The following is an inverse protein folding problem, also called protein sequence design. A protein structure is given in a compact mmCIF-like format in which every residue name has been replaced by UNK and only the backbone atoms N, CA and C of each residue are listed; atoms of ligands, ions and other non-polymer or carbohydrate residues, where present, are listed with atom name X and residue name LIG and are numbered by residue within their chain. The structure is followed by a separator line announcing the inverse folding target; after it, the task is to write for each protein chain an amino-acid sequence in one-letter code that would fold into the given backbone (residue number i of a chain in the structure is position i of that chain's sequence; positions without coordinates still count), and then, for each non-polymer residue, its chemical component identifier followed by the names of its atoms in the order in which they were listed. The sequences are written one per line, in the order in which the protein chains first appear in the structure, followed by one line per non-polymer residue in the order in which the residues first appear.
data_IF_724399308877
#
_entry.id   IF_724399308877
#
_cell.length_a   1.000
_cell.length_b   1.000
_cell.length_c   1.000
_cell.angle_alpha   90.00
_cell.angle_beta   90.00
_cell.angle_gamma   90.00
#
_symmetry.space_group_name_H-M   'P 1'
#
loop_
_entity.id
_entity.type
_entity.pdbx_description
1 polymer ?
#
# COMPACT_ATOMS: atom_id res chain seq x y z
N UNK A 1 6.89 4.03 -2.88
CA UNK A 1 7.51 4.62 -3.81
C UNK A 1 7.78 6.18 -3.89
N UNK A 2 8.92 6.64 -4.11
CA UNK A 2 8.79 8.26 -3.91
C UNK A 2 10.52 8.69 -4.69
N UNK A 3 10.58 9.81 -5.27
CA UNK A 3 11.84 10.41 -5.56
C UNK A 3 12.58 11.06 -4.50
N UNK A 4 13.64 9.59 -3.85
CA UNK A 4 13.96 10.29 -2.68
C UNK A 4 15.82 11.37 -2.80
N UNK A 5 16.04 10.95 -4.36
CA UNK A 5 17.36 11.71 -4.62
C UNK A 5 17.51 13.05 -5.75
N UNK A 6 15.71 13.23 -5.70
CA UNK A 6 15.43 14.48 -6.63
C UNK A 6 15.73 14.71 -8.44
N UNK A 7 16.27 12.83 -8.97
CA UNK A 7 16.55 12.58 -10.06
C UNK A 7 15.19 12.99 -10.93
N UNK A 8 13.72 12.91 -10.58
CA UNK A 8 12.60 12.44 -11.08
C UNK A 8 12.04 11.07 -11.18
N UNK A 9 12.97 10.22 -10.44
CA UNK A 9 12.53 8.75 -11.15
C UNK A 9 12.10 8.38 -9.17
N UNK A 10 10.98 7.08 -9.51
CA UNK A 10 10.40 6.60 -8.51
C UNK A 10 11.75 5.49 -7.96
N UNK A 11 12.45 5.49 -6.14
CA UNK A 11 12.74 5.10 -5.83
C UNK A 11 12.06 4.12 -5.16
N UNK A 12 12.36 2.93 -4.44
CA UNK A 12 11.78 1.91 -4.05
C UNK A 12 11.78 1.73 -2.90
N UNK A 13 11.29 1.83 -1.28
CA UNK A 13 11.38 1.02 0.18
C UNK A 13 10.77 -0.28 0.31
N UNK A 14 11.36 -0.69 1.02
CA UNK A 14 11.16 -2.51 1.10
C UNK A 14 11.46 -2.60 2.46
N UNK A 15 10.91 -3.82 3.36
CA UNK A 15 11.03 -4.45 4.05
C UNK A 15 10.98 -5.76 3.46
N UNK A 16 12.57 -6.70 4.35
CA UNK A 16 13.14 -7.70 3.74
C UNK A 16 12.88 -8.70 5.19
N UNK A 17 11.25 -9.56 5.54
CA UNK A 17 11.10 -10.35 6.33
C UNK A 17 12.50 -10.90 7.16
N UNK A 18 12.59 -11.94 6.47
CA UNK A 18 13.76 -13.03 6.72
C UNK A 18 14.95 -12.42 6.74
N UNK A 19 15.15 -11.66 5.79
CA UNK A 19 16.77 -10.94 6.71
C UNK A 19 16.42 -10.01 7.36
N UNK A 20 15.11 -9.14 8.51
CA UNK A 20 15.25 -8.37 8.76
C UNK A 20 16.34 -7.44 8.30
N UNK A 21 15.82 -6.30 7.45
CA UNK A 21 16.40 -5.57 7.24
C UNK A 21 15.24 -4.15 6.43
N UNK A 22 15.63 -3.27 6.13
CA UNK A 22 15.03 -2.02 5.50
C UNK A 22 16.23 -1.59 4.58
N UNK A 23 15.68 -1.51 3.64
CA UNK A 23 16.05 -0.93 2.32
C UNK A 23 15.53 0.04 1.13
N UNK A 24 16.38 1.19 0.50
CA UNK A 24 15.90 1.81 -0.24
C UNK A 24 16.61 1.20 -1.60
N UNK A 25 15.78 1.23 -2.57
CA UNK A 25 16.73 1.03 -3.96
C UNK A 25 16.17 2.22 -4.93
N UNK A 26 17.66 2.98 -5.33
CA UNK A 26 17.53 4.22 -6.11
C UNK A 26 17.22 3.47 -7.49
N UNK A 27 16.15 4.08 -8.53
CA UNK A 27 16.38 4.06 -9.50
C UNK A 27 17.43 4.38 -10.43
N UNK A 28 18.10 3.51 -11.23
CA UNK A 28 19.44 3.68 -11.85
C UNK A 28 19.38 4.27 -13.38
N UNK A 29 18.25 4.75 -13.83
CA UNK A 29 18.20 5.63 -15.26
C UNK A 29 17.09 4.71 -16.03
N UNK A 30 16.78 4.96 -17.33
CA UNK A 30 15.84 4.27 -17.66
C UNK A 30 16.22 3.16 -18.70
N UNK A 31 17.39 3.52 -19.27
CA UNK A 31 18.61 3.03 -20.29
C UNK A 31 19.26 1.97 -18.55
N UNK A 32 19.57 1.25 -17.75
CA UNK A 32 19.59 1.06 -17.11
C UNK A 32 18.61 0.17 -15.89
N UNK A 33 17.48 0.13 -15.99
CA UNK A 33 16.24 -0.39 -15.01
C UNK A 33 16.76 -2.26 -14.98
N UNK A 34 17.45 -3.00 -16.06
CA UNK A 34 17.37 -4.27 -15.73
C UNK A 34 18.64 -4.34 -15.00
N UNK A 35 19.79 -3.58 -14.60
CA UNK A 35 20.80 -3.55 -13.81
C UNK A 35 20.09 -3.56 -12.71
N UNK A 36 21.21 -4.29 -11.21
CA UNK A 36 21.14 -4.18 -10.41
C UNK A 36 21.20 -2.75 -9.83
N UNK A 37 20.07 -2.57 -9.14
CA UNK A 37 20.14 -1.14 -8.75
C UNK A 37 21.10 -0.68 -7.59
N UNK A 38 20.95 0.63 -7.18
CA UNK A 38 21.59 1.06 -6.28
C UNK A 38 20.77 0.64 -5.01
N UNK A 39 21.76 0.31 -3.65
CA UNK A 39 21.06 -0.08 -2.60
C UNK A 39 21.61 0.87 -1.31
N UNK A 40 20.78 1.35 -0.48
CA UNK A 40 20.85 2.29 0.54
C UNK A 40 20.22 1.04 1.74
N UNK A 41 21.31 0.20 2.83
CA UNK A 41 20.97 -0.34 3.94
C UNK A 41 20.31 0.71 4.75
N UNK A 42 18.69 0.97 5.16
CA UNK A 42 18.58 1.94 6.11
C UNK A 42 18.38 1.57 7.25
N UNK A 43 18.39 0.32 7.51
CA UNK A 43 18.52 -0.33 8.86
C UNK A 43 17.98 -1.57 9.43
N UNK A 44 18.12 -2.49 10.76
CA UNK A 44 18.17 -3.76 10.62
C UNK A 44 17.04 -3.82 12.11
N UNK A 45 15.48 -4.44 11.72
CA UNK A 45 14.71 -4.68 12.50
C UNK A 45 14.02 -6.11 12.22
N UNK A 46 13.67 -6.98 13.10
CA UNK A 46 13.21 -7.98 12.80
C UNK A 46 11.50 -7.97 12.07
N UNK A 47 11.25 -8.99 11.27
CA UNK A 47 10.44 -9.28 10.86
C UNK A 47 9.39 -7.89 10.18
N UNK A 48 10.01 -6.96 9.42
CA UNK A 48 9.60 -5.92 9.28
C UNK A 48 8.44 -6.63 7.52
N UNK A 49 6.85 -5.87 7.61
CA UNK A 49 6.10 -6.20 6.63
C UNK A 49 5.69 -4.94 5.98
N UNK A 50 6.21 -3.59 6.18
CA UNK A 50 6.11 -2.34 5.21
C UNK A 50 7.47 -1.38 5.34
N UNK A 51 7.26 -0.96 4.51
CA UNK A 51 8.90 0.14 4.69
C UNK A 51 7.83 1.44 3.97
N UNK A 52 7.63 2.96 4.35
CA UNK A 52 7.48 3.95 3.67
C UNK A 52 8.11 5.17 3.58
N UNK A 53 8.31 5.93 2.57
CA UNK A 53 8.98 6.73 2.67
C UNK A 53 7.75 8.24 2.84
N UNK A 54 8.81 9.18 4.09
CA UNK A 54 7.92 10.35 4.66
C UNK A 54 8.93 11.08 5.12
N UNK A 55 8.69 12.49 5.06
CA UNK A 55 9.06 13.43 5.53
C UNK A 55 8.54 13.89 6.73
N UNK A 56 9.78 13.26 8.41
CA UNK A 56 8.67 13.33 9.56
C UNK A 56 8.53 14.39 10.46
N UNK A 57 9.97 15.16 10.27
CA UNK A 57 10.04 16.18 10.95
C UNK A 57 10.68 17.45 10.07
N UNK A 58 10.11 17.29 9.00
CA UNK A 58 9.73 18.48 8.31
C UNK A 58 11.62 19.15 7.30
N UNK A 59 12.28 18.72 7.31
CA UNK A 59 13.11 18.95 7.33
C UNK A 59 13.87 19.16 6.06
N UNK A 60 13.06 18.27 5.09
CA UNK A 60 12.83 18.24 3.58
C UNK A 60 13.83 16.82 2.76
N UNK A 61 14.12 15.83 4.13
CA UNK A 61 15.01 14.71 3.74
C UNK A 61 13.77 13.76 3.75
N UNK A 62 13.46 12.80 3.04
CA UNK A 62 12.72 11.67 3.06
C UNK A 62 13.19 10.63 4.14
N UNK A 63 12.80 10.31 5.44
CA UNK A 63 12.57 9.47 6.54
C UNK A 63 12.33 8.09 5.96
N UNK A 64 12.41 7.07 6.42
CA UNK A 64 11.44 5.68 6.35
C UNK A 64 10.77 5.13 7.64
N UNK A 65 9.40 5.33 7.70
CA UNK A 65 8.90 4.40 8.46
C UNK A 65 8.71 2.55 8.59
N UNK A 66 8.60 1.93 9.16
CA UNK A 66 8.74 0.37 8.78
C UNK A 66 7.70 -0.01 9.78
N UNK A 67 7.02 -1.48 9.98
CA UNK A 67 6.19 -1.48 10.63
C UNK A 67 6.80 -3.41 10.95
N UNK A 68 6.24 -3.63 11.87
CA UNK A 68 7.38 -5.10 12.32
C UNK A 68 5.77 -5.69 13.37
N UNK A 69 5.66 -7.17 12.75
CA UNK A 69 5.42 -7.96 13.26
C UNK A 69 6.08 -9.35 14.13
N UNK A 70 5.62 -10.62 14.34
CA UNK A 70 5.95 -11.63 15.07
C UNK A 70 6.41 -11.19 16.34
N UNK A 71 7.82 -11.28 16.74
CA UNK A 71 8.28 -10.73 18.15
C UNK A 71 8.56 -9.88 18.91
N UNK A 72 8.63 -9.07 17.20
CA UNK A 72 9.22 -6.96 17.27
C UNK A 72 7.99 -6.66 17.66
N UNK A 73 6.89 -6.51 17.03
CA UNK A 73 5.45 -6.06 16.96
C UNK A 73 5.87 -4.46 17.83
N UNK A 74 6.48 -3.85 16.52
CA UNK A 74 6.95 -2.13 16.74
C UNK A 74 6.93 -1.39 15.52
N UNK A 75 6.34 -0.31 15.70
CA UNK A 75 7.05 0.85 14.62
C UNK A 75 8.49 1.57 14.66
N UNK A 76 8.95 1.45 13.62
CA UNK A 76 10.50 1.79 13.65
C UNK A 76 10.42 3.42 12.99
N UNK A 77 11.32 4.22 13.34
CA UNK A 77 11.66 5.28 12.45
C UNK A 77 12.76 5.68 11.95
N UNK A 78 13.32 5.93 10.75
CA UNK A 78 14.58 4.83 10.19
C UNK A 78 15.04 6.65 9.54
N UNK A 79 15.36 7.68 10.43
CA UNK A 79 15.88 9.09 10.06
C UNK A 79 16.97 9.48 9.22
N UNK A 80 16.94 10.01 7.97
CA UNK A 80 17.85 10.06 7.12
C UNK A 80 18.48 10.65 7.75
N UNK A 81 19.88 10.93 7.50
CA UNK A 81 20.85 11.90 7.30
C UNK A 81 21.39 12.78 6.79
N UNK A 82 20.99 14.23 7.57
CA UNK A 82 20.65 15.63 6.79
C UNK A 82 22.21 15.85 6.14
N UNK A 83 21.47 16.75 5.12
CA UNK A 83 23.15 17.06 4.06
C UNK A 83 23.87 15.99 3.54
N UNK A 84 23.36 15.22 3.35
CA UNK A 84 23.97 14.23 2.64
C UNK A 84 22.80 13.75 1.19
N UNK A 85 23.26 14.49 0.22
CA UNK A 85 22.41 14.85 -1.09
C UNK A 85 22.24 12.91 -1.49
N UNK A 86 23.10 12.24 -1.37
CA UNK A 86 23.03 10.63 -1.94
C UNK A 86 22.90 9.89 -0.92
N UNK A 87 22.15 9.90 0.18
CA UNK A 87 21.98 9.47 1.42
C UNK A 87 22.81 8.07 1.79
N UNK A 88 23.93 7.86 1.11
CA UNK A 88 24.85 6.65 1.10
C UNK A 88 26.38 6.70 1.93
N UNK A 89 26.36 7.80 2.45
CA UNK A 89 27.78 8.20 3.47
C UNK A 89 27.57 8.48 4.70
N UNK A 90 26.37 8.98 5.28
CA UNK A 90 25.94 9.00 6.59
C UNK A 90 25.32 7.55 6.80
N UNK A 91 25.26 7.58 8.11
CA UNK A 91 24.02 6.26 8.43
C UNK A 91 23.17 6.63 8.74
N UNK A 92 22.21 6.25 8.43
CA UNK A 92 21.13 6.22 9.05
C UNK A 92 20.50 5.64 10.51
N UNK A 93 19.95 6.33 11.68
CA UNK A 93 19.32 6.30 12.59
C UNK A 93 17.95 5.51 12.59
N UNK A 94 18.45 4.48 13.35
CA UNK A 94 17.02 3.72 13.19
C UNK A 94 16.76 3.80 14.93
N UNK A 95 14.99 4.26 14.91
CA UNK A 95 14.87 4.11 16.28
C UNK A 95 13.25 3.74 16.79
N UNK A 96 13.06 2.59 17.81
CA UNK A 96 11.94 2.27 17.78
C UNK A 96 10.95 2.93 18.65
N UNK A 97 9.62 3.19 18.35
CA UNK A 97 8.94 4.43 18.54
C UNK A 97 7.92 3.34 19.97
N UNK A 98 8.33 3.90 21.40
CA UNK A 98 7.92 2.96 22.18
C UNK A 98 6.43 2.89 22.75
N UNK A 99 5.48 3.95 22.11
CA UNK A 99 4.36 3.49 22.47
C UNK A 99 3.29 2.56 21.33
N UNK A 100 4.19 1.77 20.25
CA UNK A 100 3.73 0.97 19.41
C UNK A 100 4.20 -0.69 20.10
N UNK A 101 5.53 -0.53 21.21
CA UNK A 101 6.34 -1.89 21.02
C UNK A 101 5.48 -3.08 21.77
N UNK A 102 5.56 -3.87 21.27
CA UNK A 102 4.85 -5.38 21.49
C UNK A 102 3.44 -5.42 21.86
N UNK A 103 2.90 -4.26 21.23
CA UNK A 103 1.43 -4.21 21.44
C UNK A 103 0.56 -4.79 20.17
N UNK A 104 0.64 -4.47 18.97
CA UNK A 104 0.22 -5.21 18.20
C UNK A 104 1.19 -5.64 16.90
N UNK A 105 0.77 -6.69 16.07
CA UNK A 105 1.87 -6.64 15.00
C UNK A 105 1.35 -5.68 13.98
N UNK A 106 1.68 -4.98 13.85
CA UNK A 106 1.74 -3.96 12.96
C UNK A 106 2.44 -4.22 11.49
N UNK A 107 1.25 -4.02 10.05
CA UNK A 107 1.48 -4.34 9.18
C UNK A 107 1.60 -3.12 7.81
N UNK A 108 1.21 -1.92 8.44
CA UNK A 108 1.00 -0.56 7.27
C UNK A 108 1.02 0.76 7.93
N UNK A 109 2.04 1.54 7.94
CA UNK A 109 1.60 3.24 7.86
C UNK A 109 1.70 3.67 6.54
N UNK A 110 0.95 4.84 6.78
CA UNK A 110 -0.22 5.51 5.83
C UNK A 110 0.70 7.01 6.54
N UNK A 111 1.33 7.76 5.52
CA UNK A 111 1.63 9.55 6.31
C UNK A 111 0.27 10.22 6.23
N UNK A 112 -0.13 10.97 6.81
CA UNK A 112 -1.57 11.74 6.65
C UNK A 112 -1.81 12.98 8.15
N UNK A 113 -1.36 14.30 7.67
CA UNK A 113 -2.35 15.02 7.93
C UNK A 113 -3.16 15.23 8.88
N UNK A 114 -3.58 15.03 10.53
CA UNK A 114 -4.76 14.61 10.62
C UNK A 114 -5.44 15.88 11.90
N UNK A 115 -4.45 16.63 11.74
CA UNK A 115 -4.33 17.72 13.23
C UNK A 115 -3.67 18.89 12.61
N UNK A 116 -3.30 18.90 11.36
CA UNK A 116 -1.95 19.84 10.72
C UNK A 116 -1.12 20.45 11.91
N UNK A 117 -0.45 20.04 12.73
CA UNK A 117 0.33 20.18 13.71
C UNK A 117 2.07 19.60 12.99
N UNK A 118 1.46 18.20 12.56
CA UNK A 118 2.77 17.35 11.88
C UNK A 118 2.38 16.36 11.12
N UNK A 119 4.01 16.10 10.91
CA UNK A 119 3.49 14.80 9.98
C UNK A 119 2.62 13.73 10.74
N UNK A 120 1.36 12.78 10.80
CA UNK A 120 1.46 12.07 11.15
C UNK A 120 1.01 10.56 10.97
N UNK A 121 0.89 9.19 11.22
CA UNK A 121 0.64 8.52 10.53
C UNK A 121 -0.18 7.77 10.58
N UNK A 122 -1.09 7.24 10.08
CA UNK A 122 -2.09 6.23 10.49
C UNK A 122 -1.62 4.78 10.48
N UNK A 123 -1.94 4.03 11.60
CA UNK A 123 -1.34 2.34 11.23
C UNK A 123 -2.13 1.45 11.33
N UNK A 124 -2.33 0.57 10.69
CA UNK A 124 -2.97 -0.80 10.45
C UNK A 124 -2.43 -2.05 10.93
N UNK A 125 -2.84 -3.17 11.82
CA UNK A 125 -2.15 -4.13 12.23
C UNK A 125 -3.12 -5.43 12.00
N UNK A 126 -2.78 -6.29 12.33
CA UNK A 126 -3.13 -7.47 12.56
C UNK A 126 -3.46 -8.29 13.87
N UNK A 127 -4.33 -9.53 14.20
CA UNK A 127 -4.33 -10.21 15.23
C UNK A 127 -5.61 -10.02 16.44
N UNK A 128 -5.68 -10.62 17.34
CA UNK A 128 -6.86 -10.13 18.33
C UNK A 128 -7.23 -9.00 18.71
N UNK A 129 -5.90 -7.97 19.01
CA UNK A 129 -5.92 -6.73 19.34
C UNK A 129 -5.80 -5.61 18.16
N UNK A 130 -6.08 -6.14 16.94
CA UNK A 130 -5.63 -5.68 15.40
C UNK A 130 -6.56 -4.52 15.40
N UNK A 131 -6.10 -2.97 15.25
CA UNK A 131 -6.62 -1.64 15.05
C UNK A 131 -6.34 -1.06 13.66
N UNK A 132 -6.61 -0.61 13.56
CA UNK A 132 -6.55 1.06 12.69
C UNK A 132 -6.42 2.64 13.74
N UNK A 133 -5.24 2.84 13.67
CA UNK A 133 -5.62 4.31 14.67
C UNK A 133 -4.27 4.95 14.04
N UNK A 134 -4.53 6.49 14.52
CA UNK A 134 -3.55 7.07 14.52
C UNK A 134 -2.21 7.46 15.79
N UNK A 135 -1.07 7.43 15.44
CA UNK A 135 0.14 8.19 15.50
C UNK A 135 0.27 9.52 15.73
N UNK A 136 0.17 9.98 16.49
CA UNK A 136 -0.13 11.32 16.67
C UNK A 136 1.75 11.96 16.85
N UNK A 137 1.77 12.62 16.16
CA UNK A 137 3.43 13.67 16.30
C UNK A 137 3.36 14.51 17.19
N UNK A 138 4.05 14.88 18.26
CA UNK A 138 4.55 15.64 18.80
C UNK A 138 5.06 16.91 18.52
N UNK A 139 5.29 18.04 18.97
CA UNK A 139 6.03 18.79 18.38
C UNK A 139 7.35 19.14 17.80
N UNK A 140 8.48 18.14 18.57
CA UNK A 140 9.44 17.67 17.92
C UNK A 140 9.41 16.01 17.79
N UNK A 141 8.92 15.72 16.49
CA UNK A 141 8.86 14.50 15.53
C UNK A 141 10.16 13.62 15.92
N UNK A 142 11.40 14.25 16.53
CA UNK A 142 12.61 13.74 16.49
C UNK A 142 12.75 12.64 18.45
N UNK A 143 11.36 13.48 19.44
CA UNK A 143 11.14 13.36 20.93
C UNK A 143 9.98 11.73 20.62
N UNK A 144 10.66 10.96 20.21
CA UNK A 144 10.06 9.62 19.30
C UNK A 144 9.16 8.98 21.03
N UNK A 145 9.39 8.62 22.28
CA UNK A 145 9.04 8.96 23.55
C UNK A 145 7.96 9.75 23.59
N UNK A 146 7.35 10.74 22.80
CA UNK A 146 6.41 11.44 23.42
C UNK A 146 5.34 11.81 21.95
N UNK A 147 5.16 10.72 20.96
CA UNK A 147 3.93 10.16 19.68
C UNK A 147 3.28 9.17 20.93
N UNK A 148 2.02 9.68 20.33
CA UNK A 148 0.73 9.01 21.02
C UNK A 148 0.13 7.81 20.31
N UNK A 149 -0.40 7.02 20.22
CA UNK A 149 -1.22 6.23 19.29
C UNK A 149 -2.99 6.24 20.26
N UNK A 150 -3.77 6.72 19.12
CA UNK A 150 -5.07 6.72 19.47
C UNK A 150 -6.20 5.51 18.53
N UNK A 151 -6.73 5.04 19.04
CA UNK A 151 -7.55 3.62 18.15
C UNK A 151 -8.56 4.23 17.86
N UNK A 152 -8.70 4.16 16.29
CA UNK A 152 -10.22 5.06 15.97
C UNK A 152 -10.92 3.28 15.58
N UNK A 153 -10.43 2.06 15.07
CA UNK A 153 -11.19 1.02 14.74
C UNK A 153 -10.36 -0.11 14.93
N UNK A 154 -11.43 -1.02 15.40
CA UNK A 154 -11.20 -2.59 15.79
C UNK A 154 -11.34 -3.10 14.66
N UNK A 155 -9.77 -3.60 14.08
CA UNK A 155 -9.72 -4.73 13.30
C UNK A 155 -9.56 -6.15 13.43
N UNK A 156 -9.33 -7.04 12.90
CA UNK A 156 -9.57 -8.44 12.27
C UNK A 156 -7.63 -8.47 12.03
N UNK A 157 -7.65 -8.13 10.61
CA UNK A 157 -6.15 -8.01 10.03
C UNK A 157 -6.34 -7.08 8.78
N UNK A 158 -5.62 -6.06 9.20
CA UNK A 158 -5.52 -5.04 8.01
C UNK A 158 -4.70 -5.36 6.58
N UNK A 159 -5.29 -4.95 5.77
CA UNK A 159 -4.97 -5.74 4.35
C UNK A 159 -3.80 -4.80 3.32
N UNK A 160 -4.73 -3.58 3.79
CA UNK A 160 -4.35 -2.08 3.02
C UNK A 160 -4.42 -0.93 3.41
N UNK A 161 -4.25 -0.28 3.70
CA UNK A 161 -4.42 0.62 4.11
C UNK A 161 -4.32 2.65 2.79
N UNK A 162 -4.92 3.39 2.59
CA UNK A 162 -5.31 4.39 1.28
C UNK A 162 -5.84 5.23 1.88
N UNK A 163 -5.08 6.76 1.86
CA UNK A 163 -5.76 8.20 2.11
C UNK A 163 -6.18 8.46 0.74
N UNK A 164 -7.24 8.97 0.79
CA UNK A 164 -8.74 9.30 -0.08
C UNK A 164 -9.73 10.24 0.21
N UNK A 165 -9.56 11.50 -0.25
CA UNK A 165 -11.15 12.43 -0.14
C UNK A 165 -12.11 11.26 -1.00
N UNK A 166 -13.09 10.23 0.02
CA UNK A 166 -13.82 9.38 -0.35
C UNK A 166 -15.54 10.08 -0.48
N UNK A 167 -15.78 11.29 0.21
CA UNK A 167 -17.08 12.23 0.05
C UNK A 167 -16.88 13.53 -0.29
N UNK A 168 -15.91 13.80 -0.93
CA UNK A 168 -15.56 14.60 -1.48
C UNK A 168 -15.60 16.53 -0.97
N UNK A 169 -15.39 15.93 0.64
CA UNK A 169 -15.65 17.29 1.50
C UNK A 169 -13.73 18.21 1.44
N UNK A 170 -13.20 17.35 1.00
CA UNK A 170 -11.44 17.73 1.05
C UNK A 170 -10.66 17.24 1.84
N UNK A 171 -11.13 16.74 3.15
CA UNK A 171 -10.56 15.92 4.15
C UNK A 171 -9.81 14.84 3.69
N UNK A 172 -8.57 14.09 3.90
CA UNK A 172 -8.22 12.62 3.43
C UNK A 172 -8.98 11.71 4.63
N UNK A 173 -9.37 10.41 4.18
CA UNK A 173 -10.31 9.39 4.49
C UNK A 173 -9.32 8.23 4.42
N UNK A 174 -9.58 7.29 5.08
CA UNK A 174 -8.96 6.32 5.07
C UNK A 174 -9.75 4.85 4.84
N UNK A 175 -9.35 4.67 3.54
CA UNK A 175 -9.93 3.44 2.59
C UNK A 175 -9.44 2.46 3.42
N UNK A 176 -9.61 1.02 3.50
CA UNK A 176 -9.12 0.07 4.11
C UNK A 176 -9.57 -1.59 3.74
N UNK A 177 -8.94 -2.74 4.04
CA UNK A 177 -9.43 -3.49 3.39
C UNK A 177 -8.80 -4.65 5.05
N UNK A 178 -10.01 -5.04 5.70
CA UNK A 178 -10.01 -6.20 6.52
C UNK A 178 -10.16 -7.64 6.65
N UNK A 179 -9.28 -8.15 6.40
CA UNK A 179 -9.18 -9.43 6.13
C UNK A 179 -9.87 -10.60 6.67
N UNK A 180 -9.98 -10.33 8.21
CA UNK A 180 -10.55 -11.40 9.41
C UNK A 180 -11.12 -10.89 10.71
N UNK A 181 -11.88 -9.39 10.72
CA UNK A 181 -12.61 -9.20 12.18
C UNK A 181 -14.08 -9.84 11.89
N UNK A 182 -14.62 -9.36 13.05
CA UNK A 182 -16.22 -10.19 12.57
C UNK A 182 -17.08 -9.84 11.64
N UNK A 183 -16.57 -8.78 10.96
CA UNK A 183 -17.10 -8.16 9.54
C UNK A 183 -16.14 -7.88 8.52
N UNK A 184 -15.12 -8.66 8.28
CA UNK A 184 -14.43 -8.30 7.16
C UNK A 184 -15.06 -7.62 5.75
N UNK A 185 -13.91 -6.92 5.24
CA UNK A 185 -14.46 -6.56 4.01
C UNK A 185 -13.62 -5.40 3.73
N UNK A 186 -14.21 -4.23 2.90
CA UNK A 186 -13.59 -3.23 2.02
C UNK A 186 -14.18 -1.95 3.08
N UNK A 187 -13.56 -1.34 3.87
CA UNK A 187 -14.17 -0.11 3.95
C UNK A 187 -13.53 1.07 4.58
N UNK A 188 -13.78 2.78 4.57
CA UNK A 188 -13.65 3.23 5.32
C UNK A 188 -13.47 4.27 6.03
N UNK A 189 -13.09 4.81 6.63
CA UNK A 189 -12.58 5.70 7.81
C UNK A 189 -13.21 7.31 8.07
N UNK A 190 -14.22 7.96 7.78
CA UNK A 190 -14.36 9.17 7.72
C UNK A 190 -13.63 9.96 8.62
N UNK A 191 -12.87 11.16 8.15
CA UNK A 191 -12.19 11.92 9.01
C UNK A 191 -13.07 13.07 9.36
N UNK A 192 -13.31 13.17 10.53
CA UNK A 192 -14.23 14.35 10.92
C UNK A 192 -13.91 15.50 10.67
N UNK A 193 -12.80 16.04 10.51
CA UNK A 193 -12.08 17.51 9.95
C UNK A 193 -10.89 17.81 10.93
N UNK A 194 -10.05 18.45 10.57
CA UNK A 194 -8.85 19.07 11.52
C UNK A 194 -9.68 19.35 13.13
N UNK A 195 -10.56 20.60 13.21
CA UNK A 195 -11.06 20.95 14.24
C UNK A 195 -11.63 19.55 15.50
N UNK A 196 -12.15 18.73 14.54
CA UNK A 196 -12.90 17.88 15.22
C UNK A 196 -11.46 17.14 16.43
N UNK A 197 -10.48 16.73 15.68
CA UNK A 197 -9.44 15.90 15.50
C UNK A 197 -8.62 17.11 16.63
N UNK A 198 -8.22 18.38 17.06
CA UNK A 198 -7.65 18.88 17.65
C UNK A 198 -8.61 19.31 18.78
N UNK A 199 -9.92 18.97 19.14
CA UNK A 199 -10.41 19.37 20.03
C UNK A 199 -10.44 17.81 21.23
N UNK A 200 -10.72 16.52 19.96
CA UNK A 200 -10.62 15.31 20.52
C UNK A 200 -9.91 14.57 20.00
N UNK A 201 -8.59 14.15 20.58
CA UNK A 201 -7.93 13.57 19.46
C UNK A 201 -8.12 11.56 20.05
N UNK A 202 -9.19 11.70 20.85
CA UNK A 202 -9.62 10.28 21.26
C UNK A 202 -10.85 10.00 20.18
N UNK A 203 -11.28 10.42 19.56
CA UNK A 203 -12.47 10.64 18.86
C UNK A 203 -12.79 9.74 17.44
N UNK A 204 -13.72 8.39 17.93
CA UNK A 204 -13.13 7.28 16.48
C UNK A 204 -13.30 7.78 15.66
N UNK A 205 -13.02 7.77 14.13
CA UNK A 205 -13.72 8.03 13.05
C UNK A 205 -15.13 7.05 12.32
N UNK A 206 -15.74 7.80 12.15
CA UNK A 206 -16.86 7.05 11.77
C UNK A 206 -16.34 5.78 10.34
N UNK A 207 -17.21 4.70 10.87
CA UNK A 207 -16.55 3.58 9.33
C UNK A 207 -17.58 3.20 8.76
N UNK A 208 -17.54 3.51 7.13
CA UNK A 208 -18.51 2.87 6.04
C UNK A 208 -18.16 1.84 5.63
N UNK A 209 -19.37 1.11 5.10
CA UNK A 209 -18.56 -0.10 4.59
C UNK A 209 -19.01 -0.37 2.75
N UNK A 210 -17.76 -0.24 2.51
CA UNK A 210 -17.69 -0.22 1.42
C UNK A 210 -18.34 -1.08 0.23
N UNK A 211 -17.83 -2.77 0.54
CA UNK A 211 -18.14 -3.87 -0.19
C UNK A 211 -17.54 -4.86 0.56
N UNK A 212 -17.47 -6.26 -0.26
CA UNK A 212 -17.26 -6.93 0.01
C UNK A 212 -17.02 -8.19 1.30
N UNK A 213 -18.48 -7.49 1.89
CA UNK A 213 -18.89 -7.99 3.31
C UNK A 213 -18.95 -9.47 3.46
N UNK A 214 -18.26 -10.01 4.52
CA UNK A 214 -17.95 -11.46 5.00
C UNK A 214 -16.83 -12.04 4.43
N UNK A 215 -15.84 -11.86 3.69
CA UNK A 215 -15.03 -12.16 2.62
C UNK A 215 -13.66 -11.90 2.86
N UNK A 216 -12.59 -12.39 3.30
CA UNK A 216 -11.18 -12.53 3.23
C UNK A 216 -10.54 -12.32 1.86
N UNK A 217 -10.70 -10.43 2.24
CA UNK A 217 -10.19 -9.49 1.56
C UNK A 217 -8.70 -8.92 2.18
N UNK A 218 -8.06 -9.65 0.80
CA UNK A 218 -6.54 -8.99 0.69
C UNK A 218 -6.26 -7.68 0.03
N UNK A 219 -5.17 -7.61 -0.76
CA UNK A 219 -5.07 -5.98 -0.75
C UNK A 219 -5.98 -5.14 -2.02
N UNK A 220 -6.21 -4.14 -1.97
CA UNK A 220 -7.19 -2.89 -2.41
C UNK A 220 -6.23 -2.36 -3.28
N UNK A 221 -6.89 -1.90 -4.10
CA UNK A 221 -6.36 -0.66 -5.05
C UNK A 221 -7.54 0.26 -5.80
N UNK A 222 -7.28 1.39 -6.22
CA UNK A 222 -8.48 2.25 -6.05
C UNK A 222 -8.40 2.72 -8.28
N UNK A 223 -9.31 3.06 -8.61
CA UNK A 223 -9.30 3.68 -9.83
C UNK A 223 -9.72 5.35 -9.58
N UNK A 224 -9.08 6.35 -9.95
CA UNK A 224 -9.32 7.68 -10.11
C UNK A 224 -9.66 8.78 -10.86
N UNK A 225 -10.35 8.93 -11.08
CA UNK A 225 -10.74 10.28 -12.32
C UNK A 225 -9.97 11.83 -11.62
N UNK A 226 -9.11 12.58 -12.53
CA UNK A 226 -8.39 13.52 -11.96
C UNK A 226 -9.47 14.78 -13.12
N UNK A 227 -9.67 15.81 -12.99
CA UNK A 227 -10.65 16.35 -13.81
C UNK A 227 -9.81 17.31 -14.87
N UNK A 228 -9.56 16.99 -15.55
CA UNK A 228 -8.33 17.73 -16.45
C UNK A 228 -8.83 18.94 -16.46
N UNK A 229 -7.46 19.81 -16.66
CA UNK A 229 -7.44 21.29 -16.81
C UNK A 229 -7.36 22.04 -15.28
N UNK A 230 -7.73 21.35 -14.26
CA UNK A 230 -7.44 21.85 -12.76
C UNK A 230 -6.32 21.36 -12.11
N UNK A 231 -5.17 22.31 -11.88
CA UNK A 231 -4.03 21.38 -10.39
C UNK A 231 -4.56 21.29 -9.28
N UNK A 232 -5.65 21.76 -9.17
CA UNK A 232 -6.44 21.70 -7.71
C UNK A 232 -7.75 21.00 -7.99
N UNK A 233 -7.88 20.12 -8.60
CA UNK A 233 -9.03 19.03 -8.93
C UNK A 233 -9.20 17.94 -8.01
N UNK A 234 -9.66 18.08 -7.33
CA UNK A 234 -10.26 16.65 -6.42
C UNK A 234 -9.89 15.73 -6.80
N UNK A 235 -9.27 14.37 -6.65
CA UNK A 235 -9.28 13.34 -7.27
C UNK A 235 -10.64 12.61 -6.35
N UNK A 236 -11.43 11.86 -7.42
CA UNK A 236 -12.82 11.43 -7.04
C UNK A 236 -12.27 9.56 -7.61
N UNK A 237 -12.91 8.83 -6.16
CA UNK A 237 -12.43 7.56 -6.16
C UNK A 237 -13.62 6.64 -7.56
N UNK A 238 -13.03 5.99 -9.13
CA UNK A 238 -14.51 5.77 -9.42
C UNK A 238 -14.17 3.98 -9.42
N UNK A 239 -13.76 3.56 -8.95
CA UNK A 239 -13.61 2.14 -8.36
C UNK A 239 -12.59 1.90 -7.47
N UNK A 240 -12.92 0.52 -6.66
CA UNK A 240 -12.13 -0.01 -5.99
C UNK A 240 -11.55 -1.40 -6.14
N UNK A 241 -10.92 -1.52 -6.71
CA UNK A 241 -10.36 -3.84 -7.28
C UNK A 241 -10.10 -4.33 -5.87
N UNK A 242 -10.70 -5.18 -5.29
CA UNK A 242 -10.17 -5.96 -4.44
C UNK A 242 -9.93 -7.61 -4.59
N UNK A 243 -8.82 -7.53 -4.22
CA UNK A 243 -8.60 -9.33 -4.54
C UNK A 243 -9.14 -9.89 -3.23
N UNK A 244 -9.86 -10.85 -3.48
CA UNK A 244 -10.84 -11.67 -2.57
C UNK A 244 -10.79 -13.34 -2.77
N UNK A 245 -9.80 -14.02 -1.30
CA UNK A 245 -9.55 -15.28 -1.37
C UNK A 245 -11.02 -16.17 -1.82
N UNK A 246 -10.98 -17.14 -2.28
CA UNK A 246 -9.87 -17.55 -3.07
C UNK A 246 -9.25 -17.33 -4.53
N UNK A 247 -10.38 -17.18 -5.20
CA UNK A 247 -9.78 -16.53 -7.04
C UNK A 247 -11.26 -15.49 -7.32
N UNK A 248 -11.46 -14.51 -6.92
CA UNK A 248 -12.12 -13.32 -6.60
C UNK A 248 -11.76 -12.26 -7.14
N UNK A 249 -11.68 -11.19 -8.01
CA UNK A 249 -11.45 -9.81 -8.10
C UNK A 249 -12.84 -9.24 -7.97
N UNK A 250 -13.39 -8.40 -6.87
CA UNK A 250 -14.37 -7.46 -6.97
C UNK A 250 -14.35 -6.02 -7.55
N UNK A 251 -14.97 -5.58 -8.31
CA UNK A 251 -15.05 -4.31 -8.40
C UNK A 251 -16.39 -3.46 -7.78
N UNK A 252 -15.64 -2.83 -6.89
CA UNK A 252 -16.78 -2.10 -6.00
C UNK A 252 -16.94 -1.01 -6.53
N UNK A 253 -17.98 0.01 -7.23
CA UNK A 253 -18.54 1.19 -7.68
C UNK A 253 -18.94 2.15 -6.53
N UNK A 254 -18.66 3.24 -6.55
CA UNK A 254 -19.71 4.13 -5.85
C UNK A 254 -21.03 4.36 -6.51
N UNK A 255 -22.49 4.31 -5.48
CA UNK A 255 -23.28 5.05 -6.07
C UNK A 255 -23.66 6.38 -5.72
N UNK A 256 -24.96 6.46 -5.72
CA UNK A 256 -24.66 8.10 -5.37
C UNK A 256 -24.72 8.43 -4.23
N UNK A 257 -24.74 7.66 -3.27
CA UNK A 257 -24.53 8.15 -1.83
C UNK A 257 -23.02 6.96 -1.53
N UNK A 258 -21.82 8.17 -1.27
CA UNK A 258 -20.58 7.16 -1.03
C UNK A 258 -20.44 6.77 0.52
N UNK A 259 -21.48 6.77 1.25
CA UNK A 259 -21.06 6.44 2.37
C UNK A 259 -22.37 4.74 2.80
N UNK A 260 -23.12 4.37 1.46
CA UNK A 260 -23.79 3.50 1.57
C UNK A 260 -22.40 2.35 0.75
N UNK A 261 -23.51 0.52 0.96
CA UNK A 261 -22.36 0.14 0.46
C UNK A 261 -22.70 0.47 -1.39
N UNK A 262 -21.27 -0.17 -2.20
CA UNK A 262 -21.31 0.21 -3.35
C UNK A 262 -21.58 -1.16 -4.20
N UNK A 263 -22.18 -1.13 -5.47
CA UNK A 263 -22.40 -1.75 -6.42
C UNK A 263 -21.42 -2.86 -6.94
N UNK A 264 -21.09 -4.14 -7.01
CA UNK A 264 -20.44 -4.57 -7.10
C UNK A 264 -20.13 -5.78 -8.22
N UNK A 265 -19.24 -5.77 -8.79
CA UNK A 265 -18.78 -6.78 -9.93
C UNK A 265 -18.49 -7.83 -9.66
N UNK A 266 -18.44 -9.19 -9.41
CA UNK A 266 -17.39 -10.31 -9.37
C UNK A 266 -16.83 -10.64 -10.71
N UNK A 267 -15.61 -11.08 -10.25
CA UNK A 267 -14.70 -11.58 -11.13
C UNK A 267 -14.02 -13.10 -10.97
N UNK A 268 -14.34 -14.14 -11.06
CA UNK A 268 -13.92 -15.33 -11.31
C UNK A 268 -12.95 -16.05 -12.00
N UNK A 269 -11.74 -16.44 -11.73
CA UNK A 269 -10.86 -17.26 -12.52
C UNK A 269 -10.34 -18.57 -11.78
N UNK A 270 -9.76 -19.26 -12.98
CA UNK A 270 -9.23 -20.95 -12.53
C UNK A 270 -8.13 -21.21 -11.35
N UNK A 271 -8.20 -21.55 -10.53
CA UNK A 271 -7.27 -22.51 -8.89
C UNK A 271 -6.58 -22.93 -10.01
N UNK A 272 -7.02 -24.06 -11.44
CA UNK A 272 -6.14 -24.63 -12.12
C UNK A 272 -5.25 -24.17 -12.44
N UNK A 273 -4.94 -22.75 -13.02
CA UNK A 273 -4.26 -22.35 -13.92
C UNK A 273 -3.38 -21.27 -12.88
N UNK A 274 -3.99 -20.79 -12.03
CA UNK A 274 -3.58 -19.36 -11.14
C UNK A 274 -3.47 -19.71 -9.70
N UNK A 275 -2.67 -19.18 -8.88
CA UNK A 275 -2.63 -19.05 -7.34
C UNK A 275 -3.54 -18.84 -6.74
N UNK A 276 -4.00 -18.74 -5.55
CA UNK A 276 -4.96 -17.43 -4.76
C UNK A 276 -4.76 -16.29 -4.57
N UNK A 277 -5.89 -15.48 -4.68
CA UNK A 277 -6.01 -13.68 -5.41
C UNK A 277 -5.26 -13.18 -4.14
N UNK A 278 -3.95 -12.31 -4.44
CA UNK A 278 -3.37 -11.61 -3.43
C UNK A 278 -3.60 -9.84 -3.51
N UNK A 279 -3.29 -9.49 -4.91
CA UNK A 279 -3.46 -8.49 -5.28
C UNK A 279 -4.47 -7.95 -6.37
N UNK A 280 -4.89 -6.96 -7.09
CA UNK A 280 -5.62 -6.54 -8.19
C UNK A 280 -5.25 -5.52 -8.47
N UNK A 281 -5.01 -4.55 -9.20
CA UNK A 281 -4.73 -3.45 -9.74
C UNK A 281 -5.04 -3.18 -11.47
N UNK A 282 -6.07 -2.17 -11.69
CA UNK A 282 -6.53 -1.83 -12.79
C UNK A 282 -5.76 -0.43 -14.01
N UNK A 283 -5.49 -0.67 -15.28
CA UNK A 283 -5.12 -0.06 -15.76
C UNK A 283 -4.80 -0.13 -17.15
N UNK A 284 -5.16 0.72 -18.13
CA UNK A 284 -5.29 0.11 -19.50
C UNK A 284 -3.70 0.19 -19.96
N UNK A 285 -3.84 -1.61 -20.22
CA UNK A 285 -2.26 -1.95 -20.54
C UNK A 285 -1.86 -2.23 -21.51
N UNK A 286 -2.94 -2.23 -22.69
CA UNK A 286 -2.46 -2.44 -23.82
C UNK A 286 -2.68 -1.11 -24.85
N UNK A 287 -3.08 0.02 -24.30
CA UNK A 287 -3.34 1.03 -25.23
C UNK A 287 -4.75 1.12 -25.66
N UNK A 288 -5.92 0.37 -25.43
CA UNK A 288 -6.77 0.68 -25.87
C UNK A 288 -7.89 1.43 -25.76
N UNK A 289 -8.18 1.88 -24.67
CA UNK A 289 -8.60 2.40 -23.99
C UNK A 289 -9.94 1.84 -23.04
N UNK A 290 -9.63 0.89 -22.85
CA UNK A 290 -10.34 -0.19 -21.98
C UNK A 290 -9.44 -0.63 -20.34
N UNK A 291 -9.72 -1.02 -19.56
CA UNK A 291 -9.05 -1.06 -18.20
C UNK A 291 -8.67 -2.50 -18.27
N UNK A 292 -7.55 -3.15 -18.04
CA UNK A 292 -7.54 -4.83 -17.85
C UNK A 292 -7.06 -4.20 -16.05
N UNK A 293 -7.09 -5.77 -15.43
CA UNK A 293 -6.99 -6.08 -14.09
C UNK A 293 -5.22 -6.91 -13.93
N UNK A 294 -4.47 -6.31 -13.75
CA UNK A 294 -3.36 -7.07 -13.39
C UNK A 294 -3.84 -7.93 -11.80
N UNK A 295 -3.26 -9.05 -11.48
CA UNK A 295 -3.93 -9.94 -10.41
C UNK A 295 -2.09 -10.25 -10.08
N UNK A 296 -2.00 -10.18 -8.78
CA UNK A 296 -0.99 -11.42 -8.17
C UNK A 296 -1.62 -12.54 -7.38
N UNK A 297 -1.02 -13.35 -7.24
CA UNK A 297 -1.47 -14.68 -6.66
C UNK A 297 -0.55 -15.12 -5.66
N UNK A 298 -0.93 -15.67 -4.24
CA UNK A 298 0.02 -16.62 -3.53
C UNK A 298 -0.56 -18.09 -3.52
N UNK A 299 0.35 -19.04 -3.20
CA UNK A 299 -0.29 -20.22 -3.50
C UNK A 299 0.04 -20.81 -4.71
N UNK A 300 0.65 -19.83 -5.80
CA UNK A 300 1.02 -20.58 -7.09
C UNK A 300 1.98 -21.59 -6.83
N UNK A 301 1.27 -23.19 -6.88
CA UNK A 301 1.88 -23.94 -6.85
C UNK A 301 2.00 -25.09 -7.78
N UNK A 302 2.75 -25.93 -8.21
CA UNK A 302 3.93 -26.68 -9.03
C UNK A 302 3.45 -25.87 -10.87
N UNK A 303 2.21 -26.15 -11.53
CA UNK A 303 2.46 -25.49 -12.74
C UNK A 303 1.52 -24.26 -12.86
N UNK A 304 1.25 -23.75 -11.83
CA UNK A 304 0.32 -22.01 -11.54
C UNK A 304 0.90 -21.28 -11.71
N UNK A 305 0.31 -20.27 -12.57
CA UNK A 305 1.11 -18.93 -12.23
C UNK A 305 0.60 -18.05 -10.93
N UNK A 306 1.63 -17.54 -10.64
CA UNK A 306 1.42 -16.29 -9.31
C UNK A 306 1.11 -14.84 -9.69
N UNK A 307 0.94 -14.90 -11.29
CA UNK A 307 0.85 -13.04 -11.93
C UNK A 307 -0.09 -13.58 -13.31
N UNK A 308 -0.65 -12.58 -13.68
CA UNK A 308 -1.76 -12.99 -14.83
C UNK A 308 -2.30 -11.83 -14.97
N UNK A 309 -3.04 -10.66 -16.18
CA UNK A 309 -4.27 -10.04 -16.01
C UNK A 309 -5.23 -10.58 -16.57
N UNK A 310 -6.38 -10.09 -16.46
CA UNK A 310 -7.98 -9.98 -16.56
C UNK A 310 -8.15 -9.10 -17.87
N UNK A 311 -8.45 -8.97 -19.11
CA UNK A 311 -9.00 -8.67 -20.26
C UNK A 311 -10.13 -8.54 -20.71
N UNK A 312 -11.08 -7.48 -20.64
CA UNK A 312 -12.68 -8.28 -21.13
C UNK A 312 -12.59 -8.10 -22.67
N UNK A 313 -12.87 -9.40 -23.05
CA UNK A 313 -13.07 -9.78 -24.50
C UNK A 313 -14.58 -10.16 -24.71
N UNK A 314 -15.16 -9.78 -25.57
CA UNK A 314 -17.15 -9.57 -26.11
C UNK A 314 -18.25 -10.24 -24.34
N UNK A 315 -17.04 -9.05 -23.93
CA UNK A 315 -18.24 -8.75 -22.37
C UNK A 315 -17.74 -9.55 -21.20
N UNK A 316 -17.35 -10.81 -21.86
CA UNK A 316 -16.27 -11.76 -20.63
C UNK A 316 -14.93 -11.41 -20.30
N UNK A 317 -14.80 -12.08 -19.18
CA UNK A 317 -13.09 -11.01 -18.31
C UNK A 317 -12.52 -12.66 -18.53
N UNK A 318 -11.31 -12.55 -19.64
CA UNK A 318 -10.27 -13.80 -19.80
C UNK A 318 -9.00 -13.07 -19.56
N UNK A 319 -8.57 -14.73 -18.40
CA UNK A 319 -7.34 -14.31 -17.86
C UNK A 319 -6.21 -14.52 -18.89
N UNK A 320 -5.03 -13.68 -18.69
CA UNK A 320 -3.62 -14.06 -19.93
C UNK A 320 -2.75 -13.64 -18.62
N UNK A 321 -1.81 -15.29 -18.85
CA UNK A 321 -0.37 -15.25 -18.15
C UNK A 321 0.22 -14.61 -18.15
N UNK A 322 1.19 -14.14 -17.34
CA UNK A 322 2.42 -13.05 -17.05
C UNK A 322 3.69 -13.61 -16.55
N UNK A 323 3.07 -14.27 -15.60
CA UNK A 323 4.43 -15.01 -14.86
C UNK A 323 4.46 -16.43 -14.86
N UNK A 324 4.27 -16.79 -15.48
CA UNK A 324 4.68 -18.50 -15.69
C UNK A 324 4.67 -19.16 -14.23
N UNK A 325 5.08 -20.77 -14.05
CA UNK A 325 5.04 -21.42 -13.49
C UNK A 325 6.35 -20.91 -12.35
N UNK A 326 6.45 -20.16 -12.23
CA UNK A 326 7.58 -19.97 -11.33
C UNK A 326 7.38 -18.77 -10.22
N UNK A 327 7.59 -18.93 -9.16
CA UNK A 327 7.33 -17.68 -7.96
C UNK A 327 6.02 -18.30 -7.21
N UNK A 328 5.73 -18.52 -5.92
CA UNK A 328 5.00 -19.27 -5.09
C UNK A 328 3.97 -18.08 -4.52
N UNK A 329 4.82 -16.98 -4.10
CA UNK A 329 3.70 -16.17 -3.02
C UNK A 329 4.19 -14.58 -3.82
N UNK A 330 3.85 -14.18 -4.39
CA UNK A 330 3.30 -12.64 -4.39
C UNK A 330 2.57 -11.84 -3.75
N UNK A 331 2.75 -11.13 -3.94
CA UNK A 331 2.11 -9.77 -3.27
C UNK A 331 1.30 -8.72 -3.56
N UNK A 332 1.93 -7.16 -3.15
CA UNK A 332 1.56 -6.22 -3.83
C UNK A 332 1.72 -6.12 -5.11
N UNK A 333 0.78 -5.21 -6.26
CA UNK A 333 1.13 -5.04 -7.14
C UNK A 333 1.59 -3.50 -7.51
N UNK A 334 2.17 -2.71 -8.40
CA UNK A 334 2.55 -1.49 -8.27
C UNK A 334 2.30 -1.57 -10.37
N UNK A 335 1.54 -0.46 -11.04
CA UNK A 335 1.91 -0.65 -12.50
C UNK A 335 2.45 1.07 -12.67
N UNK A 336 3.53 1.28 -13.27
CA UNK A 336 4.03 1.96 -13.58
C UNK A 336 5.30 1.92 -14.66
N UNK A 337 5.42 2.96 -15.37
CA UNK A 337 6.44 3.54 -17.02
C UNK A 337 7.65 3.21 -16.29
N UNK A 338 8.52 1.96 -15.80
CA UNK A 338 9.81 1.99 -15.58
C UNK A 338 10.70 2.34 -15.74
N UNK A 339 11.05 2.02 -17.40
CA UNK A 339 12.11 1.89 -18.26
C UNK A 339 11.52 3.30 -19.52
N UNK A 340 10.74 3.92 -19.26
CA UNK A 340 10.30 5.25 -20.14
C UNK A 340 9.92 4.93 -20.77
N UNK A 341 9.15 4.05 -21.84
CA UNK A 341 9.21 4.20 -22.90
C UNK A 341 7.40 4.32 -23.12
N UNK A 342 6.44 4.35 -21.98
CA UNK A 342 5.40 5.30 -22.29
C UNK A 342 4.15 3.98 -22.12
N UNK A 343 4.49 2.63 -21.41
CA UNK A 343 3.30 2.26 -21.82
C UNK A 343 3.55 1.59 -19.74
N UNK A 344 2.78 0.94 -19.21
CA UNK A 344 2.54 0.83 -17.67
C UNK A 344 3.62 -0.85 -17.72
N UNK A 345 4.41 -0.85 -17.36
CA UNK A 345 4.86 -2.25 -16.18
C UNK A 345 4.04 -2.55 -14.80
N UNK A 346 4.17 -4.00 -15.05
CA UNK A 346 4.13 -4.78 -13.36
C UNK A 346 4.74 -4.63 -12.86
N UNK A 347 5.49 -4.43 -11.83
CA UNK A 347 6.05 -4.31 -10.23
C UNK A 347 5.89 -5.10 -9.47
N UNK A 348 6.25 -6.09 -8.52
CA UNK A 348 5.63 -6.89 -7.73
C UNK A 348 6.66 -7.17 -6.82
N UNK A 349 6.19 -7.59 -5.45
CA UNK A 349 7.27 -8.95 -4.61
C UNK A 349 6.93 -10.40 -4.72
N UNK A 350 7.92 -11.17 -4.70
CA UNK A 350 7.39 -12.64 -4.82
C UNK A 350 8.58 -13.15 -3.47
N UNK A 351 7.84 -13.98 -2.48
CA UNK A 351 8.76 -13.93 -0.92
C UNK A 351 9.19 -15.35 -0.87
N UNK A 352 8.85 -16.64 -1.77
CA UNK A 352 9.21 -17.63 -1.67
C UNK A 352 10.27 -18.05 -2.79
N UNK A 353 10.23 -17.77 -4.10
CA UNK A 353 10.81 -18.77 -4.67
C UNK A 353 12.38 -18.02 -5.17
N UNK A 354 11.96 -16.76 -5.44
CA UNK A 354 13.13 -15.64 -5.61
C UNK A 354 13.47 -15.05 -4.60
N UNK A 355 13.07 -14.33 -3.81
CA UNK A 355 12.53 -13.75 -2.32
C UNK A 355 13.84 -12.23 -3.13
N UNK A 356 12.14 -11.47 -4.01
CA UNK A 356 12.88 -10.68 -5.20
C UNK A 356 11.58 -9.80 -5.06
N UNK A 357 12.35 -8.02 -5.62
CA UNK A 357 11.42 -7.17 -6.45
C UNK A 357 11.63 -7.73 -7.38
N UNK A 358 10.34 -7.91 -8.35
CA UNK A 358 10.09 -8.84 -10.13
C UNK A 358 9.77 -7.41 -10.88
N UNK A 359 9.92 -7.22 -11.84
CA UNK A 359 9.56 -6.23 -12.65
C UNK A 359 8.86 -6.97 -14.07
N UNK A 360 8.18 -6.82 -14.64
CA UNK A 360 7.51 -7.72 -15.86
C UNK A 360 7.56 -6.22 -16.35
N UNK A 361 8.00 -6.40 -17.66
CA UNK A 361 8.19 -5.25 -18.77
C UNK A 361 7.00 -5.81 -19.89
N UNK A 362 6.13 -4.70 -20.25
CA UNK A 362 4.96 -5.06 -20.87
C UNK A 362 5.74 -4.64 -22.21
N UNK A 363 5.28 -5.60 -22.72
CA UNK A 363 5.44 -5.93 -24.55
C UNK A 363 5.01 -4.72 -25.75
N UNK A 364 3.78 -3.86 -25.15
CA UNK A 364 2.67 -3.27 -25.73
C UNK A 364 3.51 -2.08 -26.52
N UNK A 365 4.54 -1.28 -26.12
CA UNK A 365 5.36 -0.58 -26.85
C UNK A 365 7.13 -1.18 -27.61
#
# INVERSE_FOLDING_TARGET
MLDINNDKRLDIATGWEEGGVIRAYLHPGNAKVTERWPIIEVGKVKSPEDAVFVDLDGDGDEDIVSCSEGRTRTVHFHWSPRNDPQRKVLPWRTQAVPVTAGKQSWMFAVPLWVDEKGMDLVLGSKGAEASIGWLQSPKDPRAVGDWRFHRWYDAGWVMSLIKADMDGDGDLDVLASDRRSRTPGVLWLENPGVAAMQKDPAQRWAAHRVGATGREVMFITRSIRKQLGDRKAKEKTTAIYAAVRPNRIEVLRPGKDVKQPWDEEVITYSLDRFGTAKAARAADLDGDGQLEIAVSCESATGDKSGVFYLKKVDGKWEPHDIGGPKGLKYDRIELLDLDGDGDLDLLTCEERDFNAVLWYENPAK
#
